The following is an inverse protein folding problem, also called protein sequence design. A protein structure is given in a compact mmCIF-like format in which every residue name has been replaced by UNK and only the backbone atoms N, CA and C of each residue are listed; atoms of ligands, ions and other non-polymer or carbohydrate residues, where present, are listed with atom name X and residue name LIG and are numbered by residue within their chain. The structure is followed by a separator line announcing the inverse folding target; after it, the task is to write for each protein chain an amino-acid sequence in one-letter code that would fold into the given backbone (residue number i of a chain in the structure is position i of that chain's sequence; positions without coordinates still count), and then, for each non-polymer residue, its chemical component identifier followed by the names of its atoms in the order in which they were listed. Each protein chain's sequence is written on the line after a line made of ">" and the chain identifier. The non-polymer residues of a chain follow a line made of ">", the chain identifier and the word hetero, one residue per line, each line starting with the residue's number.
data_IF_308897324789
#
_entry.id   IF_308897324789
#
_cell.length_a   1.000
_cell.length_b   1.000
_cell.length_c   1.000
_cell.angle_alpha   90.00
_cell.angle_beta   90.00
_cell.angle_gamma   90.00
#
_symmetry.space_group_name_H-M   'P 1'
#
loop_
_entity.id
_entity.type
_entity.pdbx_description
1 polymer ?
#
# COMPACT_ATOMS: atom_id res chain seq x y z
N UNK A 1 57.06 -6.69 -12.32
CA UNK A 1 56.85 -7.56 -13.48
C UNK A 1 55.99 -8.09 -13.63
N UNK A 2 54.64 -7.24 -14.50
CA UNK A 2 54.62 -6.73 -16.05
C UNK A 2 53.24 -5.85 -15.85
N UNK A 3 53.68 -4.31 -15.47
CA UNK A 3 53.43 -3.36 -16.90
C UNK A 3 51.64 -3.14 -17.31
N UNK A 4 50.65 -2.52 -16.83
CA UNK A 4 50.18 -1.01 -17.46
C UNK A 4 49.80 -1.16 -18.74
N UNK A 5 48.50 -1.09 -18.83
CA UNK A 5 48.15 0.05 -20.26
C UNK A 5 46.65 0.73 -20.18
N UNK A 6 46.35 2.09 -19.18
CA UNK A 6 45.45 2.68 -19.12
C UNK A 6 45.36 3.22 -20.55
N UNK A 7 44.29 3.64 -21.35
CA UNK A 7 44.01 4.21 -22.67
C UNK A 7 43.15 5.21 -22.32
N UNK A 8 43.59 6.80 -22.28
CA UNK A 8 42.46 8.41 -22.11
C UNK A 8 42.42 8.21 -23.10
N UNK A 9 41.23 9.14 -23.99
CA UNK A 9 41.17 10.24 -24.45
C UNK A 9 39.61 10.32 -24.90
N UNK A 10 38.46 11.29 -24.17
CA UNK A 10 38.86 12.62 -24.22
C UNK A 10 38.63 13.15 -25.65
N UNK A 11 37.60 13.30 -26.26
CA UNK A 11 37.00 14.33 -27.31
C UNK A 11 36.07 15.58 -27.13
N UNK A 12 36.37 16.40 -26.77
CA UNK A 12 35.60 17.92 -26.60
C UNK A 12 35.40 18.85 -27.64
N UNK A 13 34.53 19.01 -28.34
CA UNK A 13 33.82 20.66 -28.94
C UNK A 13 33.75 20.15 -30.81
N UNK A 14 32.97 20.42 -31.08
CA UNK A 14 32.26 21.57 -31.83
C UNK A 14 30.89 22.29 -31.78
N UNK A 15 31.51 23.47 -31.96
CA UNK A 15 30.03 24.58 -31.70
C UNK A 15 29.62 24.35 -33.32
N UNK A 16 28.41 25.00 -33.15
CA UNK A 16 27.95 25.31 -34.45
C UNK A 16 25.95 26.10 -34.10
N UNK A 17 26.43 27.59 -33.92
CA UNK A 17 25.44 28.27 -33.92
C UNK A 17 24.69 28.18 -35.59
N UNK A 18 23.38 28.12 -35.34
CA UNK A 18 22.60 27.96 -36.53
C UNK A 18 21.14 28.91 -36.30
N UNK A 19 21.54 30.48 -36.58
CA UNK A 19 19.93 31.07 -37.05
C UNK A 19 19.54 30.73 -37.71
N UNK A 20 18.57 30.05 -37.92
CA UNK A 20 17.64 29.80 -39.44
C UNK A 20 16.16 30.22 -39.19
N UNK A 21 16.10 31.37 -39.25
CA UNK A 21 14.71 32.23 -39.74
C UNK A 21 14.09 31.84 -41.09
N UNK A 22 13.04 30.58 -40.96
CA UNK A 22 11.96 29.73 -42.01
C UNK A 22 11.01 30.24 -41.44
N UNK A 23 10.57 31.12 -41.68
CA UNK A 23 8.82 31.40 -41.60
C UNK A 23 8.20 30.38 -42.59
N UNK A 24 7.47 28.99 -42.65
CA UNK A 24 6.66 28.43 -43.47
C UNK A 24 5.73 28.11 -42.52
N UNK A 25 4.30 28.88 -43.16
CA UNK A 25 3.00 28.86 -42.77
C UNK A 25 2.73 27.73 -42.45
N UNK A 26 1.60 27.05 -41.55
CA UNK A 26 0.57 25.69 -41.18
C UNK A 26 -0.36 25.37 -42.16
N UNK A 27 0.09 24.92 -43.41
CA UNK A 27 -0.63 23.94 -43.83
C UNK A 27 -1.30 22.45 -43.46
N UNK A 28 -2.16 22.71 -42.23
CA UNK A 28 -2.64 21.59 -41.47
C UNK A 28 -3.15 20.64 -42.57
N UNK A 29 -2.92 19.28 -42.84
CA UNK A 29 -3.93 18.21 -43.66
C UNK A 29 -5.06 17.88 -42.53
N UNK A 30 -6.17 17.98 -42.71
CA UNK A 30 -7.82 17.31 -42.13
C UNK A 30 -6.83 15.96 -41.72
N UNK A 31 -7.84 16.13 -40.74
CA UNK A 31 -8.15 14.55 -40.19
C UNK A 31 -6.64 13.41 -39.88
N UNK A 32 -6.43 13.31 -38.32
CA UNK A 32 -6.98 12.17 -37.39
C UNK A 32 -6.66 13.09 -36.11
N UNK A 33 -7.74 13.21 -35.80
CA UNK A 33 -8.04 14.07 -34.20
C UNK A 33 -7.94 12.45 -33.18
N UNK A 34 -7.09 12.34 -33.13
CA UNK A 34 -7.10 10.99 -32.15
C UNK A 34 -7.67 11.62 -30.89
N UNK A 35 -9.11 11.46 -30.90
CA UNK A 35 -9.57 11.54 -29.47
C UNK A 35 -8.96 10.84 -28.43
N UNK A 36 -7.74 10.94 -28.17
CA UNK A 36 -7.19 10.68 -26.69
C UNK A 36 -7.23 12.16 -25.72
N UNK A 37 -8.18 12.00 -24.88
CA UNK A 37 -8.69 12.98 -23.40
C UNK A 37 -7.91 12.57 -22.84
N UNK A 38 -7.18 13.35 -22.58
CA UNK A 38 -5.90 13.47 -21.40
C UNK A 38 -6.45 13.46 -20.45
N UNK A 39 -7.64 12.82 -19.92
CA UNK A 39 -8.31 12.73 -18.42
C UNK A 39 -7.10 12.39 -17.78
N UNK A 40 -6.70 13.20 -16.62
CA UNK A 40 -5.90 12.42 -15.55
C UNK A 40 -6.71 11.34 -14.94
N UNK A 41 -5.78 10.68 -15.06
CA UNK A 41 -5.50 8.83 -14.63
C UNK A 41 -5.32 9.62 -13.30
N UNK A 42 -5.94 9.34 -12.44
CA UNK A 42 -5.65 9.96 -11.29
C UNK A 42 -5.75 8.32 -10.49
N UNK A 43 -4.56 8.01 -9.76
CA UNK A 43 -4.17 6.66 -9.65
C UNK A 43 -5.15 6.57 -8.00
N UNK A 44 -6.43 6.43 -7.95
CA UNK A 44 -6.82 6.29 -6.62
C UNK A 44 -6.12 5.08 -5.85
N UNK A 45 -5.78 6.54 -4.70
CA UNK A 45 -4.63 5.84 -3.79
C UNK A 45 -5.13 5.26 -2.21
N UNK A 46 -6.31 5.09 -2.80
CA UNK A 46 -7.18 4.17 -1.87
C UNK A 46 -6.78 3.05 -1.79
N UNK A 47 -7.14 2.48 -0.12
CA UNK A 47 -6.94 1.42 0.23
C UNK A 47 -7.97 0.15 -0.18
N UNK A 48 -7.61 -1.34 -0.62
CA UNK A 48 -8.55 -1.91 -1.18
C UNK A 48 -9.97 -1.39 0.01
N UNK A 49 -10.99 -1.80 -0.91
CA UNK A 49 -12.51 -2.45 -0.08
C UNK A 49 -12.20 -4.04 0.27
N UNK A 50 -12.38 -4.29 1.38
CA UNK A 50 -12.26 -5.60 1.91
C UNK A 50 -13.35 -6.34 1.60
N UNK A 51 -13.60 -7.69 1.80
CA UNK A 51 -14.46 -8.61 0.59
C UNK A 51 -14.73 -9.13 2.33
N UNK A 52 -16.39 -9.35 2.36
CA UNK A 52 -16.41 -10.27 3.25
C UNK A 52 -16.30 -11.62 2.93
N UNK A 53 -15.86 -12.89 4.33
CA UNK A 53 -15.81 -14.38 3.70
C UNK A 53 -16.15 -14.80 5.50
N UNK A 54 -16.48 -16.26 5.12
CA UNK A 54 -17.06 -17.06 6.06
C UNK A 54 -16.13 -16.74 7.47
N UNK A 55 -16.52 -17.39 8.81
CA UNK A 55 -16.10 -17.78 9.91
C UNK A 55 -15.02 -18.37 10.38
N UNK A 56 -14.40 -18.85 8.78
CA UNK A 56 -13.36 -20.22 9.38
C UNK A 56 -12.09 -19.61 9.96
N UNK A 57 -11.23 -20.43 10.78
CA UNK A 57 -10.24 -19.67 11.11
C UNK A 57 -9.32 -19.49 10.10
N UNK A 58 -8.84 -17.86 9.34
CA UNK A 58 -8.60 -17.63 8.74
C UNK A 58 -6.63 -17.15 9.41
N UNK A 59 -5.86 -17.86 9.19
CA UNK A 59 -4.22 -17.15 9.45
C UNK A 59 -4.01 -17.94 10.68
N UNK A 60 -2.88 -16.66 11.41
CA UNK A 60 -2.43 -16.53 12.89
C UNK A 60 -2.94 -15.74 13.74
N UNK A 61 -3.90 -15.72 14.59
CA UNK A 61 -4.44 -14.93 15.44
C UNK A 61 -3.33 -13.72 16.03
N UNK A 62 -3.73 -12.70 16.13
CA UNK A 62 -3.01 -11.86 16.43
C UNK A 62 -3.63 -11.32 18.00
N UNK A 63 -3.33 -10.95 18.85
CA UNK A 63 -3.72 -9.99 19.69
C UNK A 63 -3.19 -8.68 19.34
N UNK A 64 -4.06 -7.54 19.92
CA UNK A 64 -3.80 -6.04 19.85
C UNK A 64 -2.90 -5.39 20.33
N UNK A 65 -1.70 -4.93 20.00
CA UNK A 65 -0.36 -4.54 20.66
C UNK A 65 -0.68 -3.29 20.36
N UNK A 66 -0.78 -1.99 20.81
CA UNK A 66 -1.15 -0.78 20.80
C UNK A 66 0.49 -0.56 20.97
N UNK A 67 1.49 -1.15 21.87
CA UNK A 67 2.70 -0.46 21.81
C UNK A 67 4.01 -1.20 20.71
N UNK A 68 3.39 -1.55 19.54
CA UNK A 68 3.78 -1.49 18.16
C UNK A 68 4.93 0.10 17.92
N UNK A 69 6.57 -0.48 17.74
CA UNK A 69 6.94 0.28 17.24
C UNK A 69 7.34 0.55 16.02
N UNK A 70 7.60 1.51 14.95
CA UNK A 70 7.69 1.71 13.37
C UNK A 70 6.23 0.96 12.92
N UNK A 71 5.49 1.78 13.38
CA UNK A 71 4.13 0.71 13.06
C UNK A 71 3.54 1.47 11.49
N UNK A 72 3.19 0.95 10.67
CA UNK A 72 2.88 1.67 9.57
C UNK A 72 1.47 1.55 9.01
N UNK A 73 0.11 2.02 8.36
CA UNK A 73 -0.79 1.48 7.92
C UNK A 73 -0.95 -0.07 6.87
N UNK A 74 -1.57 -0.47 7.33
CA UNK A 74 -1.70 -1.81 7.05
C UNK A 74 -3.18 -2.05 6.18
N UNK A 75 -3.33 -2.47 5.12
CA UNK A 75 -4.95 -2.68 4.53
C UNK A 75 -4.97 -4.46 4.99
N UNK A 76 -5.88 -4.14 5.50
CA UNK A 76 -7.18 -5.58 5.55
C UNK A 76 -7.63 -6.19 4.11
N UNK A 77 -7.40 -7.22 3.64
CA UNK A 77 -7.76 -7.42 2.22
C UNK A 77 -9.52 -8.20 2.48
N UNK A 78 -9.75 -8.76 3.45
CA UNK A 78 -10.93 -9.53 3.85
C UNK A 78 -11.49 -9.74 5.62
N UNK A 79 -12.54 -9.90 5.75
CA UNK A 79 -13.19 -10.17 6.96
C UNK A 79 -14.15 -10.88 7.37
N UNK A 80 -14.65 -11.06 9.15
CA UNK A 80 -15.84 -12.34 8.84
C UNK A 80 -15.75 -11.79 10.17
N UNK A 81 -17.66 -12.39 10.08
CA UNK A 81 -18.16 -11.70 11.57
C UNK A 81 -17.79 -12.77 12.69
N UNK A 82 -17.80 -12.50 13.83
CA UNK A 82 -17.45 -12.98 14.54
C UNK A 82 -18.05 -12.80 15.99
N UNK A 83 -17.73 -13.74 16.75
CA UNK A 83 -19.36 -13.79 18.09
C UNK A 83 -19.15 -12.93 19.05
N UNK A 84 -20.13 -12.05 18.81
CA UNK A 84 -20.53 -10.72 20.04
C UNK A 84 -20.51 -9.54 18.76
N UNK A 85 -20.34 -8.57 19.51
CA UNK A 85 -19.84 -7.29 18.72
C UNK A 85 -18.55 -7.18 18.12
N UNK A 86 -18.41 -7.83 17.24
CA UNK A 86 -16.91 -8.16 16.62
C UNK A 86 -16.88 -8.40 15.13
N UNK A 87 -15.55 -8.27 14.51
CA UNK A 87 -14.97 -9.01 13.16
C UNK A 87 -13.75 -9.35 13.40
N UNK A 88 -13.29 -10.44 12.73
CA UNK A 88 -12.41 -10.79 12.42
C UNK A 88 -11.63 -9.87 11.30
N UNK A 89 -10.90 -9.35 11.16
CA UNK A 89 -9.95 -8.53 10.24
C UNK A 89 -8.72 -9.39 9.90
N UNK A 90 -8.89 -9.91 7.98
CA UNK A 90 -7.37 -10.79 7.22
C UNK A 90 -6.43 -9.68 6.58
N UNK A 91 -5.15 -10.14 7.12
CA UNK A 91 -4.18 -9.05 6.44
C UNK A 91 -2.76 -10.04 6.45
N UNK A 92 -1.94 -9.71 5.66
CA UNK A 92 -0.51 -9.84 5.76
C UNK A 92 0.65 -9.26 6.36
N UNK A 93 0.89 -10.23 7.16
CA UNK A 93 2.13 -9.36 8.21
C UNK A 93 3.65 -10.26 8.33
N UNK A 94 4.34 -9.79 8.99
CA UNK A 94 5.58 -10.40 9.51
C UNK A 94 5.17 -11.73 10.43
N UNK A 95 6.14 -12.73 11.37
CA UNK A 95 5.69 -13.57 12.21
C UNK A 95 5.49 -13.09 13.05
N UNK A 96 4.85 -13.16 13.90
CA UNK A 96 4.10 -13.03 15.25
C UNK A 96 5.21 -12.72 16.06
N UNK A 97 6.44 -13.69 16.65
CA UNK A 97 7.32 -13.19 17.57
C UNK A 97 8.23 -11.95 17.35
N UNK A 98 7.83 -11.38 16.11
CA UNK A 98 8.67 -9.93 15.63
C UNK A 98 7.89 -9.02 15.34
N UNK A 99 6.34 -9.11 14.43
CA UNK A 99 5.23 -8.26 14.45
C UNK A 99 4.57 -7.99 15.22
N UNK A 100 3.38 -7.07 15.54
CA UNK A 100 2.36 -7.14 16.15
C UNK A 100 1.59 -6.09 14.96
N UNK A 101 0.37 -6.35 15.22
CA UNK A 101 -1.04 -5.65 15.03
C UNK A 101 -1.59 -4.50 15.75
N UNK A 102 -2.34 -3.43 15.60
CA UNK A 102 -3.19 -3.06 16.58
C UNK A 102 -3.87 -2.18 15.62
N UNK A 103 -5.30 -2.23 16.09
CA UNK A 103 -6.45 -1.65 15.12
C UNK A 103 -7.30 -0.84 15.56
N UNK A 104 -7.69 0.67 15.44
CA UNK A 104 -9.26 1.36 15.76
C UNK A 104 -9.97 1.18 14.80
N UNK A 105 -11.23 1.58 15.69
CA UNK A 105 -12.67 1.62 14.93
C UNK A 105 -12.97 2.94 14.63
N UNK A 106 -13.61 3.76 14.08
CA UNK A 106 -14.39 4.50 13.92
C UNK A 106 -16.28 4.41 13.39
N UNK A 107 -17.15 4.01 13.83
CA UNK A 107 -18.26 3.70 13.77
C UNK A 107 -19.42 4.67 13.76
N UNK A 108 -20.24 4.25 12.43
CA UNK A 108 -21.47 5.16 11.93
C UNK A 108 -23.06 4.65 11.88
N UNK A 109 -24.08 4.77 11.90
CA UNK A 109 -24.51 4.08 11.31
C UNK A 109 -25.07 3.13 10.22
N UNK A 110 -23.97 3.30 9.19
CA UNK A 110 -23.80 2.57 7.95
C UNK A 110 -22.63 2.24 7.50
N UNK A 111 -21.27 2.41 8.46
CA UNK A 111 -20.19 1.91 8.02
C UNK A 111 -19.24 1.64 9.35
N UNK A 112 -18.17 0.96 9.65
CA UNK A 112 -17.28 0.00 10.17
C UNK A 112 -16.12 0.60 9.64
N UNK A 113 -15.38 1.98 10.49
CA UNK A 113 -13.89 1.89 9.59
C UNK A 113 -13.15 1.41 10.44
N UNK A 114 -12.29 0.97 9.90
CA UNK A 114 -10.97 -0.16 10.58
C UNK A 114 -9.76 0.29 10.01
N UNK A 115 -9.04 1.39 11.08
CA UNK A 115 -7.35 1.75 10.74
C UNK A 115 -6.68 0.23 11.02
N UNK A 116 -6.10 -0.08 10.47
CA UNK A 116 -4.89 -1.64 10.97
C UNK A 116 -3.84 -0.87 10.72
N UNK A 117 -3.21 -0.99 11.42
CA UNK A 117 -1.10 -0.97 12.19
C UNK A 117 -1.13 -1.96 12.00
N UNK A 118 0.63 -2.27 11.52
CA UNK A 118 1.56 -3.23 11.81
C UNK A 118 2.53 -2.92 11.74
N UNK A 119 3.64 -3.59 12.79
CA UNK A 119 4.81 -2.83 13.16
C UNK A 119 5.70 -4.06 13.70
N UNK A 120 6.47 -3.78 14.54
CA UNK A 120 7.01 -4.32 15.36
C UNK A 120 7.22 -4.22 16.97
N UNK A 121 7.22 -5.49 17.23
CA UNK A 121 7.50 -5.43 18.58
C UNK A 121 8.71 -4.75 19.30
N UNK A 122 8.10 -4.37 20.64
CA UNK A 122 9.02 -3.21 20.91
C UNK A 122 10.24 -4.35 21.80
N UNK A 123 9.99 -5.97 22.16
CA UNK A 123 11.00 -6.56 22.65
C UNK A 123 11.78 -7.29 21.00
N UNK A 124 11.32 -6.73 20.28
CA UNK A 124 11.85 -7.58 18.92
C UNK A 124 12.38 -5.93 18.17
N UNK A 125 12.51 -4.53 18.36
CA UNK A 125 12.70 -3.99 17.75
C UNK A 125 14.25 -3.81 17.51
N UNK A 126 15.20 -4.56 18.09
CA UNK A 126 16.64 -4.59 18.08
C UNK A 126 17.09 -6.21 17.79
N UNK A 127 15.75 -7.22 17.62
CA UNK A 127 16.41 -8.52 16.83
C UNK A 127 16.26 -8.41 15.27
N UNK A 128 17.54 -9.57 15.14
CA UNK A 128 17.08 -9.98 13.37
C UNK A 128 15.94 -11.23 13.33
N UNK A 129 14.79 -10.29 12.66
CA UNK A 129 13.45 -10.51 12.21
C UNK A 129 13.68 -10.78 10.77
N UNK A 130 13.17 -11.89 10.71
CA UNK A 130 12.80 -12.11 9.10
C UNK A 130 12.31 -11.20 8.69
N UNK A 131 11.52 -11.29 7.40
CA UNK A 131 10.70 -11.02 6.17
C UNK A 131 9.51 -12.18 5.46
N UNK A 132 9.51 -12.66 6.67
CA UNK A 132 7.67 -13.40 5.78
C UNK A 132 6.75 -13.58 6.12
N UNK A 133 6.05 -13.59 4.91
CA UNK A 133 4.60 -13.19 4.90
C UNK A 133 3.98 -14.16 5.57
N UNK A 134 3.17 -13.73 6.34
CA UNK A 134 1.87 -14.33 7.19
C UNK A 134 0.96 -14.23 7.02
N UNK A 135 -0.47 -15.08 7.14
CA UNK A 135 -2.04 -14.10 7.26
C UNK A 135 -2.40 -14.24 8.66
N UNK A 136 -2.57 -12.86 9.20
CA UNK A 136 -3.00 -13.05 10.14
C UNK A 136 -4.40 -12.57 10.27
N UNK A 137 -5.03 -12.56 11.38
CA UNK A 137 -6.57 -12.05 11.86
C UNK A 137 -6.13 -11.37 13.54
N UNK A 138 -6.84 -10.42 13.38
CA UNK A 138 -7.09 -9.78 14.39
C UNK A 138 -8.78 -9.83 15.04
N UNK A 139 -9.09 -9.98 15.51
CA UNK A 139 -10.58 -9.82 16.35
C UNK A 139 -10.55 -8.34 16.60
N UNK A 140 -11.53 -7.83 16.18
CA UNK A 140 -11.63 -6.37 16.37
C UNK A 140 -13.11 -6.11 16.99
N UNK A 141 -13.37 -5.36 18.30
CA UNK A 141 -14.24 -5.51 19.08
C UNK A 141 -14.72 -4.14 18.45
N UNK A 142 -16.70 -4.03 18.30
CA UNK A 142 -17.24 -3.35 17.98
C UNK A 142 -18.33 -2.57 19.14
N UNK A 143 -18.68 -1.43 19.07
CA UNK A 143 -19.56 -0.32 20.01
C UNK A 143 -20.91 -1.20 19.99
N UNK A 144 -21.02 -0.86 18.89
CA UNK A 144 -22.44 -2.24 18.34
C UNK A 144 -22.24 -3.22 17.57
N UNK A 145 -23.79 -3.83 17.31
CA UNK A 145 -24.01 -5.07 16.63
C UNK A 145 -23.25 -4.48 15.40
N UNK A 146 -22.83 -5.74 14.34
CA UNK A 146 -22.25 -5.10 12.58
C UNK A 146 -23.62 -4.73 11.77
N UNK A 147 -25.25 -5.74 11.89
CA UNK A 147 -26.14 -5.60 10.62
C UNK A 147 -25.65 -5.61 9.72
N UNK A 148 -26.23 -4.03 8.87
CA UNK A 148 -25.96 -4.39 7.35
C UNK A 148 -24.94 -3.43 6.98
N UNK A 149 -24.00 -2.77 8.18
CA UNK A 149 -22.58 -1.72 8.29
C UNK A 149 -21.75 -2.12 7.70
N UNK A 150 -21.37 -1.22 6.52
CA UNK A 150 -20.08 -1.62 5.95
C UNK A 150 -18.89 -1.79 6.31
N UNK A 151 -18.10 -2.46 6.13
CA UNK A 151 -16.70 -3.04 6.69
C UNK A 151 -15.86 -1.83 5.82
N UNK A 152 -15.49 -0.87 5.88
CA UNK A 152 -13.79 -0.45 5.38
C UNK A 152 -12.91 -0.43 5.61
N UNK A 153 -11.41 -0.28 4.99
CA UNK A 153 -9.88 0.05 5.64
C UNK A 153 -10.43 1.75 5.69
N UNK A 154 -9.45 2.23 6.82
CA UNK A 154 -9.30 3.58 7.28
C UNK A 154 -8.23 4.05 7.10
#
# INVERSE_FOLDING_TARGET
>A
MRVIALAVLACLALAGCGSGSSTDEPTIPPEIASAVDPSPTNPSSGMPIPSEVPGDEFGTVFESRPDIVRANPTPFESWSRAEGNKVAIHFVTGTPECYGADATVTETDTTVTISLRTGTLPEAADKMCILVAVFGTLEVPLQAPLGDRRVING
#
